data_IF_275794670847
#
_entry.id   IF_275794670847
#
_cell.length_a   1.000
_cell.length_b   1.000
_cell.length_c   1.000
_cell.angle_alpha   90.00
_cell.angle_beta   90.00
_cell.angle_gamma   90.00
#
_symmetry.space_group_name_H-M   'P 1'
#
loop_
_entity.id
_entity.type
_entity.pdbx_description
1 polymer ?
#
# COMPACT_ATOMS: atom_id res chain seq x y z
N UNK A 1 15.28 12.30 0.51
CA UNK A 1 14.12 11.42 0.11
C UNK A 1 14.68 10.45 0.61
N UNK A 2 13.62 9.63 1.71
CA UNK A 2 12.94 8.37 2.21
C UNK A 2 13.08 6.98 1.38
N UNK A 3 13.04 7.48 -0.01
CA UNK A 3 12.46 6.38 -1.14
C UNK A 3 13.86 6.33 -1.78
N UNK A 4 13.98 4.69 -3.06
CA UNK A 4 15.05 4.93 -3.86
C UNK A 4 14.18 4.70 -4.88
N UNK A 5 13.27 4.93 -5.04
CA UNK A 5 12.46 5.27 -6.08
C UNK A 5 10.99 6.32 -6.39
N UNK A 6 10.35 6.46 -7.43
CA UNK A 6 9.74 7.70 -7.36
C UNK A 6 9.23 7.77 -8.75
N UNK A 7 8.42 8.60 -9.14
CA UNK A 7 7.74 9.13 -10.60
C UNK A 7 8.06 10.48 -10.04
N UNK A 8 8.56 11.49 -11.38
CA UNK A 8 8.31 12.52 -11.15
C UNK A 8 9.81 13.17 -10.57
N UNK A 9 10.29 12.41 -10.12
CA UNK A 9 11.63 13.50 -9.41
C UNK A 9 12.99 13.63 -10.27
N UNK A 10 12.79 14.24 -11.02
CA UNK A 10 13.97 14.13 -12.59
C UNK A 10 14.73 14.88 -12.17
N UNK A 11 14.55 15.89 -10.84
CA UNK A 11 15.83 16.81 -10.69
C UNK A 11 16.93 15.78 -9.60
N UNK A 12 16.81 14.81 -8.71
CA UNK A 12 17.44 14.24 -8.18
C UNK A 12 18.15 13.11 -8.73
N UNK A 13 18.27 13.15 -10.26
CA UNK A 13 19.03 12.12 -11.10
C UNK A 13 19.09 10.81 -10.73
N UNK A 14 20.22 9.93 -11.32
CA UNK A 14 19.99 8.85 -10.71
C UNK A 14 19.76 7.96 -9.32
N UNK A 15 19.80 8.86 -8.37
CA UNK A 15 19.34 8.29 -7.27
C UNK A 15 18.21 7.75 -7.13
N UNK A 16 17.16 8.03 -8.12
CA UNK A 16 15.98 7.92 -8.18
C UNK A 16 14.90 7.54 -9.19
N UNK A 17 14.87 5.94 -9.40
CA UNK A 17 14.63 5.83 -10.83
C UNK A 17 12.83 5.38 -10.18
N UNK A 18 12.60 5.89 -11.39
CA UNK A 18 11.14 5.55 -12.19
C UNK A 18 10.58 3.91 -12.36
N UNK A 19 11.01 2.92 -11.79
CA UNK A 19 11.25 1.95 -12.04
C UNK A 19 10.10 0.57 -11.08
N UNK A 20 8.64 0.54 -11.35
CA UNK A 20 7.83 -0.42 -10.90
C UNK A 20 8.72 -1.87 -10.33
N UNK A 21 7.76 -2.11 -9.10
CA UNK A 21 8.43 -3.69 -8.95
C UNK A 21 6.84 -4.48 -8.97
N UNK A 22 7.36 -5.79 -10.21
CA UNK A 22 5.85 -6.22 -10.33
C UNK A 22 6.18 -7.53 -9.62
N UNK A 23 5.03 -7.86 -9.02
CA UNK A 23 5.22 -9.27 -8.67
C UNK A 23 3.33 -9.39 -8.53
N UNK A 24 3.45 -10.93 -9.21
CA UNK A 24 2.23 -11.74 -9.90
C UNK A 24 2.34 -12.73 -8.51
N UNK A 25 0.88 -12.89 -8.01
CA UNK A 25 0.29 -13.85 -7.05
C UNK A 25 -1.16 -14.24 -7.32
N UNK A 26 -0.92 -16.43 -6.73
CA UNK A 26 -2.13 -16.88 -7.32
C UNK A 26 -3.06 -16.79 -6.52
N UNK A 27 -4.12 -16.32 -5.63
CA UNK A 27 -4.96 -16.09 -5.37
C UNK A 27 -6.05 -17.66 -4.67
N UNK A 28 -6.21 -17.54 -3.22
CA UNK A 28 -6.58 -18.72 -3.24
C UNK A 28 -8.34 -18.93 -4.25
N UNK A 29 -8.36 -20.09 -3.95
CA UNK A 29 -10.02 -19.61 -4.29
C UNK A 29 -11.88 -19.21 -3.59
N UNK A 30 -10.83 -18.94 -1.98
CA UNK A 30 -11.95 -18.24 -1.17
C UNK A 30 -11.54 -16.39 -1.56
N UNK A 31 -11.08 -16.43 -2.25
CA UNK A 31 -10.19 -14.94 -2.63
C UNK A 31 -9.52 -14.46 -1.31
N UNK A 32 -9.59 -12.64 -0.65
CA UNK A 32 -8.91 -12.38 -0.04
C UNK A 32 -8.99 -10.84 -0.13
N UNK A 33 -8.28 -10.05 1.00
CA UNK A 33 -8.49 -8.63 0.97
C UNK A 33 -6.68 -8.34 0.16
N UNK A 34 -6.69 -7.33 0.01
CA UNK A 34 -5.81 -6.27 -0.57
C UNK A 34 -5.82 -5.01 0.06
N UNK A 35 -5.04 -4.34 0.53
CA UNK A 35 -5.26 -3.37 1.56
C UNK A 35 -4.23 -2.40 1.40
N UNK A 36 -4.11 -1.19 0.13
CA UNK A 36 -3.22 -0.40 -0.72
C UNK A 36 -3.37 1.06 0.38
N UNK A 37 -1.84 1.47 0.98
CA UNK A 37 -2.28 2.46 1.45
C UNK A 37 -0.93 3.18 1.41
N UNK A 38 -0.37 4.40 1.77
CA UNK A 38 0.57 5.17 2.08
C UNK A 38 1.59 4.91 3.24
N UNK A 39 2.25 5.18 3.17
CA UNK A 39 3.50 5.03 4.32
C UNK A 39 2.45 5.67 5.82
N UNK A 40 1.82 7.00 5.83
CA UNK A 40 1.45 6.96 7.03
C UNK A 40 0.54 5.96 7.82
N UNK A 41 -0.02 5.10 7.04
CA UNK A 41 -0.92 3.81 7.74
C UNK A 41 0.34 2.77 8.42
N UNK A 42 1.38 2.52 7.18
CA UNK A 42 2.35 1.51 8.12
C UNK A 42 3.05 2.20 8.63
N UNK A 43 3.56 3.27 8.75
CA UNK A 43 4.46 3.81 9.82
C UNK A 43 4.02 3.81 11.34
N UNK A 44 2.67 4.06 11.24
CA UNK A 44 1.53 3.92 12.50
C UNK A 44 1.31 2.38 12.73
N UNK A 45 1.06 1.46 12.49
CA UNK A 45 0.70 0.17 12.31
C UNK A 45 1.43 -1.11 11.50
N UNK A 46 1.43 -1.98 12.54
CA UNK A 46 2.20 -2.99 12.20
C UNK A 46 1.43 -3.74 11.07
N UNK A 47 1.66 -4.59 10.19
CA UNK A 47 0.82 -5.27 8.91
C UNK A 47 -0.23 -6.09 9.86
N UNK A 48 0.06 -6.54 10.39
CA UNK A 48 -1.03 -7.13 11.09
C UNK A 48 -2.03 -6.99 11.75
N UNK A 49 -1.61 -5.57 12.56
CA UNK A 49 -3.11 -4.90 13.07
C UNK A 49 -3.59 -4.32 12.00
N UNK A 50 -2.89 -4.06 11.01
CA UNK A 50 -3.74 -3.49 9.77
C UNK A 50 -5.49 -4.65 9.20
N UNK A 51 -4.77 -5.71 9.10
CA UNK A 51 -5.47 -6.83 8.53
C UNK A 51 -6.47 -7.07 9.75
N UNK A 52 -6.93 -6.77 10.67
CA UNK A 52 -7.67 -6.92 11.73
C UNK A 52 -9.10 -5.68 11.72
N UNK A 53 -7.89 -4.33 11.95
CA UNK A 53 -8.60 -2.52 11.88
C UNK A 53 -9.18 -2.55 10.72
N UNK A 54 -8.92 -3.02 9.64
CA UNK A 54 -9.73 -2.65 8.53
C UNK A 54 -10.77 -4.16 8.05
N UNK A 55 -11.71 -4.47 8.72
CA UNK A 55 -12.69 -5.81 8.07
C UNK A 55 -13.62 -5.05 7.16
N UNK A 56 -13.77 -6.18 6.54
CA UNK A 56 -14.79 -6.56 5.37
C UNK A 56 -15.97 -4.98 5.27
N UNK A 57 -16.56 -4.77 6.17
CA UNK A 57 -17.72 -3.54 6.50
C UNK A 57 -17.12 -1.88 6.72
N UNK A 58 -15.42 -1.57 6.46
CA UNK A 58 -15.29 -0.56 7.48
C UNK A 58 -15.21 0.51 6.09
N UNK A 59 -14.79 -0.12 4.89
CA UNK A 59 -15.19 1.43 4.05
C UNK A 59 -16.79 1.40 3.97
N UNK A 60 -17.24 0.43 4.36
CA UNK A 60 -19.07 1.31 4.09
C UNK A 60 -19.33 1.99 5.63
N UNK A 61 -18.71 1.98 6.79
CA UNK A 61 -18.70 3.53 8.02
C UNK A 61 -17.98 4.39 6.90
N UNK A 62 -17.23 4.54 6.32
CA UNK A 62 -16.73 5.76 6.10
C UNK A 62 -16.97 6.24 4.88
N UNK A 63 -18.27 5.87 3.97
CA UNK A 63 -19.04 6.64 3.39
C UNK A 63 -20.22 6.97 3.59
N UNK A 64 -20.74 6.48 5.15
CA UNK A 64 -21.60 6.99 5.93
C UNK A 64 -21.83 7.83 7.18
N UNK A 65 -20.50 8.41 6.63
CA UNK A 65 -20.05 9.66 7.54
C UNK A 65 -19.48 10.84 6.43
#
# INVERSE_FOLDING_TARGET
>A
MCLSRSIGDIDVGEFIVPISHVKQVKLSNIGGRLIIASDGIWDALPSEAASKVYPHNWLQSLWLR
#
